data_IF_864644607295
#
_entry.id   IF_864644607295
#
_cell.length_a   1.000
_cell.length_b   1.000
_cell.length_c   1.000
_cell.angle_alpha   90.00
_cell.angle_beta   90.00
_cell.angle_gamma   90.00
#
_symmetry.space_group_name_H-M   'P 1'
#
loop_
_entity.id
_entity.type
_entity.pdbx_description
1 polymer ?
#
# COMPACT_ATOMS: atom_id res chain seq x y z
N UNK A 1 1.61 -5.67 39.56
CA UNK A 1 2.50 -6.22 38.49
C UNK A 1 2.73 -4.60 37.66
N UNK A 2 3.95 -4.30 37.83
CA UNK A 2 4.51 -3.29 37.02
C UNK A 2 4.89 -3.86 35.54
N UNK A 3 4.02 -3.51 34.02
CA UNK A 3 4.35 -4.07 33.17
C UNK A 3 5.97 -3.81 32.95
N UNK A 4 6.75 -4.69 32.61
CA UNK A 4 8.06 -4.29 31.76
C UNK A 4 7.93 -3.67 30.08
N UNK A 5 8.42 -2.78 30.07
CA UNK A 5 8.22 -1.77 28.87
C UNK A 5 9.29 -2.95 27.75
N UNK A 6 8.62 -3.23 26.74
CA UNK A 6 10.02 -3.95 25.79
C UNK A 6 10.77 -2.79 25.69
N UNK A 7 11.75 -3.52 24.63
CA UNK A 7 12.40 -2.53 24.28
C UNK A 7 11.88 -1.42 23.14
N UNK A 8 10.70 -1.81 22.37
CA UNK A 8 10.40 -1.01 21.47
C UNK A 8 9.34 0.01 22.10
N UNK A 9 8.86 -0.53 23.25
CA UNK A 9 8.04 0.69 23.65
C UNK A 9 8.89 1.66 24.78
N UNK A 10 9.58 1.30 25.12
CA UNK A 10 11.31 2.15 25.56
C UNK A 10 11.69 3.76 24.90
N UNK A 11 12.04 2.69 23.36
CA UNK A 11 12.87 3.85 22.15
C UNK A 11 11.83 4.48 21.60
N UNK A 12 10.33 4.49 21.97
CA UNK A 12 9.38 5.06 21.22
C UNK A 12 8.99 6.37 22.02
N UNK A 13 9.32 6.33 23.59
CA UNK A 13 9.61 7.28 24.44
C UNK A 13 10.55 8.37 24.31
N UNK A 14 11.32 8.36 23.64
CA UNK A 14 12.23 9.23 22.86
C UNK A 14 11.37 9.99 21.39
N UNK A 15 11.51 11.25 21.44
CA UNK A 15 10.58 12.01 20.55
C UNK A 15 11.67 12.13 18.85
N UNK A 16 12.62 12.09 19.08
CA UNK A 16 13.65 11.94 18.20
C UNK A 16 13.82 10.36 17.60
N UNK A 17 13.66 9.36 18.24
CA UNK A 17 13.21 7.70 17.89
C UNK A 17 12.09 7.72 17.11
N UNK A 18 11.09 8.06 17.81
CA UNK A 18 9.58 8.15 17.11
C UNK A 18 9.72 8.48 16.36
N UNK A 19 10.03 9.72 15.92
CA UNK A 19 10.01 10.77 14.69
C UNK A 19 10.51 10.02 13.35
N UNK A 20 11.56 9.43 13.81
CA UNK A 20 13.08 8.80 12.95
C UNK A 20 12.16 7.28 12.42
N UNK A 21 11.42 6.67 13.34
CA UNK A 21 11.17 5.68 13.18
C UNK A 21 9.07 5.90 12.41
N UNK A 22 8.96 6.40 12.78
CA UNK A 22 7.47 6.64 11.93
C UNK A 22 7.69 7.04 10.26
N UNK A 23 9.33 7.86 10.57
CA UNK A 23 9.39 8.32 8.73
C UNK A 23 9.57 6.94 8.11
N UNK A 24 11.11 6.36 8.66
CA UNK A 24 11.21 4.72 8.47
C UNK A 24 10.00 3.76 8.09
N UNK A 25 9.10 3.84 8.99
CA UNK A 25 8.26 3.01 8.40
C UNK A 25 7.02 3.26 7.76
N UNK A 26 6.55 4.64 7.40
CA UNK A 26 5.84 5.21 5.99
C UNK A 26 6.62 4.85 4.54
N UNK A 27 8.11 4.52 4.76
CA UNK A 27 8.64 4.47 3.66
C UNK A 27 8.80 2.99 3.66
N UNK A 28 8.41 2.20 4.18
CA UNK A 28 8.52 0.65 4.58
C UNK A 28 6.64 -0.18 3.74
N UNK A 29 5.72 1.29 3.97
CA UNK A 29 4.56 0.81 4.15
C UNK A 29 4.14 -0.20 3.19
N UNK A 30 4.70 0.12 1.93
CA UNK A 30 4.17 -0.37 0.47
C UNK A 30 4.27 -1.59 0.50
N UNK A 31 5.92 -1.99 0.70
CA UNK A 31 6.60 -3.31 0.71
C UNK A 31 6.09 -4.31 1.99
N UNK A 32 5.24 -3.61 3.29
CA UNK A 32 4.97 -4.47 3.81
C UNK A 32 3.68 -4.98 3.87
N UNK A 33 2.94 -4.36 3.06
CA UNK A 33 1.33 -4.71 2.43
C UNK A 33 1.58 -5.32 1.26
N UNK A 34 2.58 -5.35 0.18
CA UNK A 34 3.07 -6.48 -0.74
C UNK A 34 3.30 -7.87 0.14
N UNK A 35 4.31 -7.94 0.67
CA UNK A 35 4.34 -8.89 1.42
C UNK A 35 3.09 -9.58 1.84
N UNK A 36 2.33 -8.67 3.06
CA UNK A 36 1.14 -9.77 3.49
C UNK A 36 0.11 -10.05 2.78
N UNK A 37 0.03 -9.21 1.56
CA UNK A 37 -1.21 -9.93 0.41
C UNK A 37 -1.18 -10.89 -0.34
N UNK A 38 0.57 -11.47 -1.15
CA UNK A 38 1.24 -12.07 -1.60
C UNK A 38 1.16 -13.24 -0.87
N UNK A 39 1.59 -13.32 0.97
CA UNK A 39 1.50 -14.68 1.25
C UNK A 39 -0.22 -15.08 1.98
N UNK A 40 -0.83 -14.32 1.82
CA UNK A 40 -2.03 -14.53 1.63
C UNK A 40 -3.47 -15.35 1.07
N UNK A 41 -2.58 -14.74 -0.17
CA UNK A 41 -3.29 -15.19 -1.50
C UNK A 41 -1.89 -15.70 -2.02
N UNK A 42 -1.26 -16.57 -1.69
CA UNK A 42 -0.31 -17.40 -2.73
C UNK A 42 0.33 -16.69 -3.67
N UNK A 43 0.49 -15.35 -3.73
CA UNK A 43 0.34 -14.76 -4.80
C UNK A 43 2.30 -14.95 -5.33
N UNK A 44 2.68 -15.24 -6.34
CA UNK A 44 3.92 -14.81 -6.85
C UNK A 44 4.43 -13.72 -7.68
N UNK A 45 5.46 -13.50 -7.79
CA UNK A 45 5.81 -12.27 -7.95
C UNK A 45 5.63 -12.28 -9.63
N UNK A 46 6.19 -13.63 -10.73
CA UNK A 46 5.67 -13.61 -11.51
C UNK A 46 4.35 -13.14 -11.81
N UNK A 47 3.73 -13.83 -11.28
CA UNK A 47 1.58 -13.74 -11.38
C UNK A 47 1.20 -12.70 -11.24
N UNK A 48 1.85 -11.49 -10.17
CA UNK A 48 1.46 -10.55 -9.97
C UNK A 48 2.07 -9.22 -11.03
N UNK A 49 3.01 -9.09 -11.40
CA UNK A 49 3.56 -9.12 -12.48
C UNK A 49 2.98 -8.97 -13.68
N UNK A 50 2.38 -9.78 -14.46
CA UNK A 50 1.87 -10.02 -15.30
C UNK A 50 0.06 -9.94 -15.27
N UNK A 51 0.06 -9.71 -13.78
CA UNK A 51 -1.87 -9.57 -13.74
C UNK A 51 -1.62 -7.59 -13.63
N UNK A 52 -0.64 -7.17 -13.08
CA UNK A 52 -0.21 -5.63 -13.16
C UNK A 52 0.18 -4.96 -13.67
N UNK A 53 0.69 -5.87 -15.17
CA UNK A 53 1.16 -5.16 -16.43
C UNK A 53 2.51 -4.57 -16.50
N UNK A 54 3.54 -5.18 -15.41
CA UNK A 54 4.48 -4.62 -14.98
C UNK A 54 5.94 -6.04 -15.10
N UNK A 55 7.00 -5.22 -14.99
CA UNK A 55 8.10 -6.31 -15.11
C UNK A 55 8.07 -6.67 -13.83
N UNK A 56 8.88 -8.37 -13.47
CA UNK A 56 9.25 -8.98 -12.13
C UNK A 56 10.07 -8.25 -11.32
N UNK A 57 11.10 -7.65 -12.33
CA UNK A 57 12.05 -6.77 -11.45
C UNK A 57 11.36 -5.59 -10.81
N UNK A 58 10.49 -4.87 -11.50
CA UNK A 58 10.03 -3.64 -10.69
C UNK A 58 8.96 -4.27 -9.43
N UNK A 59 8.13 -5.04 -9.73
CA UNK A 59 7.15 -6.05 -8.47
C UNK A 59 8.26 -6.19 -7.37
N UNK A 60 9.64 -6.84 -7.74
CA UNK A 60 10.46 -7.39 -6.43
C UNK A 60 11.44 -5.98 -5.92
N UNK A 61 11.74 -5.00 -6.70
CA UNK A 61 12.07 -3.97 -6.00
C UNK A 61 11.37 -3.03 -4.96
N UNK A 62 10.28 -3.15 -5.65
CA UNK A 62 8.90 -2.87 -4.76
C UNK A 62 8.80 -3.40 -3.51
N UNK A 63 8.90 -4.99 -3.57
CA UNK A 63 8.52 -5.46 -2.55
C UNK A 63 9.83 -5.56 -1.32
N UNK A 64 11.06 -5.32 -1.83
CA UNK A 64 12.06 -5.24 -1.08
C UNK A 64 11.77 -3.92 -0.34
N UNK A 65 12.00 -2.71 -0.73
CA UNK A 65 11.80 -1.38 -0.40
C UNK A 65 12.69 -0.68 -0.97
N UNK A 66 13.32 -1.34 -1.74
CA UNK A 66 14.14 -0.72 -3.00
C UNK A 66 13.87 0.09 -3.58
N UNK A 67 12.82 0.17 -4.82
CA UNK A 67 11.90 0.71 -4.91
C UNK A 67 10.78 1.70 -3.83
N UNK A 68 11.03 3.29 -3.41
CA UNK A 68 10.32 3.64 -2.76
C UNK A 68 9.00 5.28 -3.17
N UNK A 69 9.79 5.10 -4.55
CA UNK A 69 8.67 5.86 -5.50
C UNK A 69 7.90 4.76 -6.58
N UNK A 70 6.74 4.82 -6.72
CA UNK A 70 5.72 4.72 -7.66
C UNK A 70 4.65 5.48 -8.38
N UNK A 71 5.06 4.98 -9.93
CA UNK A 71 3.65 6.11 -11.11
C UNK A 71 2.34 5.62 -10.08
N UNK A 72 1.39 6.47 -9.84
CA UNK A 72 0.16 6.09 -9.37
C UNK A 72 -0.19 4.90 -10.25
N UNK A 73 -0.26 5.27 -11.74
CA UNK A 73 -0.83 4.04 -12.83
C UNK A 73 -0.43 2.58 -12.13
N UNK A 74 0.76 2.78 -11.54
CA UNK A 74 1.21 1.18 -11.32
C UNK A 74 0.70 0.38 -10.10
N UNK A 75 0.66 1.41 -9.12
CA UNK A 75 -0.02 1.43 -7.64
C UNK A 75 -1.21 0.50 -7.89
N UNK A 76 -2.12 1.80 -8.90
CA UNK A 76 -3.54 1.06 -9.28
C UNK A 76 -3.76 -0.48 -9.97
N UNK A 77 -2.73 -0.66 -10.58
CA UNK A 77 -2.60 -1.50 -11.79
C UNK A 77 -2.27 -2.81 -10.02
N UNK A 78 -1.62 -2.71 -9.67
CA UNK A 78 -0.74 -3.83 -8.11
C UNK A 78 -2.19 -3.51 -7.71
N UNK A 79 -2.81 -2.63 -7.18
CA UNK A 79 -3.81 -2.84 -5.86
C UNK A 79 -5.34 -3.75 -6.72
N UNK A 80 -5.54 -3.36 -8.26
CA UNK A 80 -6.53 -4.23 -8.73
C UNK A 80 -5.98 -5.42 -9.29
N UNK A 81 -4.82 -5.98 -9.53
CA UNK A 81 -4.09 -7.15 -9.85
C UNK A 81 -4.49 -7.77 -8.24
N UNK A 82 -4.04 -7.51 -7.50
CA UNK A 82 -4.16 -7.96 -5.68
C UNK A 82 -5.92 -7.75 -5.36
N UNK A 83 -6.93 -7.53 -6.14
CA UNK A 83 -8.27 -7.69 -5.89
C UNK A 83 -9.00 -6.45 -5.11
N UNK A 84 -7.98 -5.41 -5.33
CA UNK A 84 -8.48 -3.93 -4.28
C UNK A 84 -8.79 -3.18 -5.39
N UNK A 85 -9.72 -2.29 -4.87
CA UNK A 85 -10.17 -0.70 -5.78
C UNK A 85 -9.36 0.29 -5.10
N UNK A 86 -9.15 0.81 -5.80
CA UNK A 86 -8.54 2.35 -5.10
C UNK A 86 -9.84 3.52 -5.46
N UNK A 87 -9.91 4.04 -3.92
CA UNK A 87 -10.90 5.14 -4.19
C UNK A 87 -10.53 6.16 -3.44
N UNK A 88 -10.83 7.61 -3.91
CA UNK A 88 -10.56 8.69 -2.82
C UNK A 88 -11.40 9.45 -2.44
N UNK A 89 -11.72 9.51 -1.04
CA UNK A 89 -13.20 9.29 -0.05
C UNK A 89 -12.98 10.80 0.31
N UNK A 90 -13.49 11.49 -0.17
CA UNK A 90 -13.74 13.39 0.55
C UNK A 90 -14.85 13.41 1.25
N UNK A 91 -15.27 13.52 2.99
CA UNK A 91 -16.47 13.34 3.42
C UNK A 91 -17.37 12.24 2.80
N UNK A 92 -18.33 12.50 2.09
CA UNK A 92 -19.35 11.48 1.08
C UNK A 92 -18.90 11.72 -0.14
N UNK A 93 -18.36 11.90 -0.80
CA UNK A 93 -17.82 11.80 -2.16
C UNK A 93 -16.63 10.57 -1.85
N UNK A 94 -16.95 10.14 -3.01
CA UNK A 94 -16.18 8.83 -3.78
C UNK A 94 -15.69 8.83 -4.74
N UNK A 95 -14.71 9.02 -5.16
CA UNK A 95 -13.83 8.68 -6.35
C UNK A 95 -13.08 6.97 -7.18
N UNK A 96 -13.48 6.47 -7.50
CA UNK A 96 -13.00 5.91 -8.11
C UNK A 96 -11.79 5.85 -9.07
N UNK A 97 -10.39 5.36 -8.55
CA UNK A 97 -9.43 5.55 -9.23
C UNK A 97 -9.40 3.82 -10.45
N UNK A 98 -9.38 4.76 -11.87
CA UNK A 98 -9.16 3.17 -12.75
C UNK A 98 -8.27 3.53 -13.45
N UNK A 99 -7.46 2.41 -13.97
CA UNK A 99 -6.62 2.67 -15.36
C UNK A 99 -7.33 3.44 -16.23
N UNK A 100 -6.22 4.44 -16.99
CA UNK A 100 -6.20 5.31 -17.70
C UNK A 100 -6.87 4.93 -19.07
N UNK A 101 -6.72 3.83 -19.31
CA UNK A 101 -7.73 3.23 -20.99
C UNK A 101 -8.95 3.44 -20.42
N UNK A 102 -9.71 3.50 -19.27
CA UNK A 102 -11.16 3.98 -19.95
C UNK A 102 -11.36 4.89 -18.78
N UNK A 103 -12.46 5.96 -19.37
CA UNK A 103 -12.40 7.49 -18.60
C UNK A 103 -12.50 7.37 -17.36
N UNK A 104 -11.82 8.14 -16.13
CA UNK A 104 -12.55 8.58 -14.73
C UNK A 104 -13.58 8.55 -14.43
N UNK A 105 -14.30 7.87 -13.99
CA UNK A 105 -15.67 7.75 -13.69
C UNK A 105 -15.87 7.97 -12.06
N UNK A 106 -16.42 9.19 -11.60
CA UNK A 106 -16.68 9.59 -10.63
C UNK A 106 -18.12 8.86 -10.37
N UNK A 107 -18.06 7.72 -9.18
CA UNK A 107 -19.66 7.48 -9.27
C UNK A 107 -19.43 8.42 -7.42
N UNK A 108 -20.57 9.03 -7.67
CA UNK A 108 -21.27 9.73 -6.14
C UNK A 108 -22.34 8.85 -5.68
N UNK A 109 -21.51 7.73 -4.84
CA UNK A 109 -22.52 6.68 -3.71
C UNK A 109 -23.41 7.79 -2.89
N UNK A 110 -24.54 8.33 -3.05
CA UNK A 110 -25.66 8.63 -2.17
C UNK A 110 -25.74 7.94 -0.69
N UNK A 111 -25.16 7.31 -0.27
CA UNK A 111 -25.66 6.71 1.58
C UNK A 111 -26.41 7.33 1.71
N UNK A 112 -27.82 7.43 1.45
CA UNK A 112 -28.88 7.14 2.06
C UNK A 112 -29.56 6.41 2.84
N UNK A 113 -28.83 6.38 4.50
CA UNK A 113 -29.70 5.54 5.27
C UNK A 113 -29.29 6.85 6.19
#
# INVERSE_FOLDING_TARGET
MTKLLSTYERKMKDAKFKKAHEKSYKDLLFSELMIAVMENDEKSIRKLAKEAHLSPSVIQDIRTGKQRDIKVSNFIHIAHALGYEVILEKGNERLTLQDANKHISVVSSNASV
#
